data_IF_267303232858
#
_entry.id   IF_267303232858
#
_cell.length_a   1.000
_cell.length_b   1.000
_cell.length_c   1.000
_cell.angle_alpha   90.00
_cell.angle_beta   90.00
_cell.angle_gamma   90.00
#
_symmetry.space_group_name_H-M   'P 1'
#
loop_
_entity.id
_entity.type
_entity.pdbx_description
1 polymer ?
#
# COMPACT_ATOMS: atom_id res chain seq x y z
N UNK A 1 9.31 20.15 -7.81
CA UNK A 1 9.52 18.98 -7.96
C UNK A 1 9.99 18.08 -6.62
N UNK A 2 9.53 16.89 -6.32
CA UNK A 2 9.80 16.43 -5.17
C UNK A 2 10.61 14.56 -5.59
N UNK A 3 11.16 14.22 -4.01
CA UNK A 3 11.68 13.06 -4.32
C UNK A 3 10.74 11.86 -4.20
N UNK A 4 10.38 11.02 -4.98
CA UNK A 4 9.38 9.85 -4.77
C UNK A 4 10.34 8.81 -4.06
N UNK A 5 10.00 8.55 -3.35
CA UNK A 5 10.95 6.73 -2.90
C UNK A 5 9.82 5.07 -2.88
N UNK A 6 10.21 4.75 -3.65
CA UNK A 6 10.10 3.76 -4.21
C UNK A 6 9.71 1.99 -3.34
N UNK A 7 8.32 1.93 -3.52
CA UNK A 7 8.89 0.26 -2.79
C UNK A 7 9.10 -0.64 -4.00
N UNK A 8 10.23 -1.23 -4.18
CA UNK A 8 10.55 -2.32 -5.17
C UNK A 8 11.05 -3.49 -5.18
N UNK A 9 10.89 -4.68 -6.22
CA UNK A 9 11.25 -6.20 -5.91
C UNK A 9 12.12 -6.14 -6.73
N UNK A 10 12.62 -7.19 -6.45
CA UNK A 10 13.54 -7.79 -7.69
C UNK A 10 12.82 -7.78 -8.98
N UNK A 11 13.18 -7.38 -10.31
CA UNK A 11 12.16 -7.47 -11.78
C UNK A 11 11.39 -6.06 -11.45
N UNK A 12 11.48 -5.44 -11.13
CA UNK A 12 10.04 -3.98 -11.38
C UNK A 12 11.04 -3.09 -12.51
N UNK A 13 10.55 -2.73 -13.48
CA UNK A 13 11.22 -1.73 -14.50
C UNK A 13 10.66 -0.72 -14.30
N UNK A 14 9.23 -0.50 -13.74
CA UNK A 14 9.04 0.82 -14.18
C UNK A 14 8.86 1.69 -12.67
N UNK A 15 9.17 3.18 -12.79
CA UNK A 15 9.30 4.00 -11.93
C UNK A 15 7.90 4.92 -12.00
N UNK A 16 6.75 4.57 -11.34
CA UNK A 16 5.48 4.70 -12.20
C UNK A 16 4.56 4.56 -10.94
N UNK A 17 3.98 5.87 -10.79
CA UNK A 17 2.81 5.84 -10.02
C UNK A 17 1.77 5.51 -10.61
N UNK A 18 -0.14 4.80 -10.57
CA UNK A 18 -0.75 4.89 -11.04
C UNK A 18 -2.05 5.73 -10.06
N UNK A 19 -2.34 7.07 -10.95
CA UNK A 19 -3.08 8.02 -10.14
C UNK A 19 -4.34 8.27 -10.67
N UNK A 20 -5.62 7.97 -10.26
CA UNK A 20 -6.68 8.44 -10.67
C UNK A 20 -6.89 10.34 -11.13
N UNK A 21 -7.38 10.07 -12.21
CA UNK A 21 -8.05 11.65 -12.55
C UNK A 21 -8.48 11.79 -13.41
N UNK A 22 -9.66 13.08 -13.40
CA UNK A 22 -10.65 13.33 -14.04
C UNK A 22 -10.55 12.39 -15.46
N UNK A 23 -9.74 11.97 -15.73
CA UNK A 23 -9.92 11.05 -17.21
C UNK A 23 -9.62 9.49 -16.97
N UNK A 24 -9.39 8.83 -15.70
CA UNK A 24 -9.51 7.86 -15.40
C UNK A 24 -7.90 7.23 -15.08
N UNK A 25 -7.47 6.32 -14.52
CA UNK A 25 -6.19 5.90 -14.31
C UNK A 25 -5.07 6.26 -15.05
N UNK A 26 -4.12 7.12 -14.60
CA UNK A 26 -3.21 7.47 -16.30
C UNK A 26 -1.50 7.20 -14.86
N UNK A 27 -0.93 7.14 -15.35
CA UNK A 27 0.99 6.53 -15.21
C UNK A 27 1.24 7.69 -15.16
N UNK A 28 2.42 8.03 -14.12
CA UNK A 28 2.76 9.36 -13.94
C UNK A 28 4.62 8.87 -14.02
N UNK A 29 5.22 8.96 -14.50
CA UNK A 29 6.99 8.65 -13.77
C UNK A 29 7.37 9.30 -12.86
N UNK A 30 8.18 8.98 -11.91
CA UNK A 30 8.93 9.35 -10.27
C UNK A 30 9.32 9.30 -10.62
N UNK A 31 10.65 9.77 -10.00
CA UNK A 31 11.76 10.00 -9.10
C UNK A 31 12.39 10.01 -7.85
N UNK A 32 13.21 9.45 -7.74
CA UNK A 32 14.04 9.94 -6.28
C UNK A 32 15.34 8.84 -6.05
N UNK A 33 15.84 9.66 -4.96
CA UNK A 33 17.17 9.23 -4.63
C UNK A 33 17.49 8.02 -4.10
N UNK A 34 16.73 7.08 -3.25
CA UNK A 34 16.04 6.13 -3.05
C UNK A 34 14.82 4.67 -3.63
N UNK A 35 15.17 3.79 -3.51
CA UNK A 35 14.60 2.69 -2.95
C UNK A 35 14.63 1.58 -2.42
N UNK A 36 13.67 0.70 -2.16
CA UNK A 36 13.54 -0.58 -1.20
C UNK A 36 12.67 -1.52 -1.32
N UNK A 37 13.07 -2.92 -1.15
CA UNK A 37 11.96 -3.45 -1.29
C UNK A 37 11.03 -4.09 0.45
N UNK A 38 11.56 -3.17 1.21
CA UNK A 38 10.94 -3.31 2.43
C UNK A 38 10.12 -2.08 2.87
N UNK A 39 8.73 -2.37 2.99
CA UNK A 39 7.51 -1.48 3.40
C UNK A 39 7.98 -0.40 4.79
N UNK A 40 8.49 -1.19 5.93
CA UNK A 40 8.62 -0.66 7.30
C UNK A 40 9.68 0.46 7.02
N UNK A 41 10.96 0.42 5.87
CA UNK A 41 11.99 1.10 6.06
C UNK A 41 11.61 2.06 4.55
N UNK A 42 10.55 2.03 3.83
CA UNK A 42 10.05 3.17 3.07
C UNK A 42 9.26 4.14 4.28
N UNK A 43 8.38 3.60 4.86
CA UNK A 43 7.43 4.46 5.90
C UNK A 43 8.57 4.83 7.08
N UNK A 44 9.57 4.73 7.23
CA UNK A 44 10.46 5.26 8.24
C UNK A 44 11.16 6.69 7.63
N UNK A 45 11.56 6.11 6.28
CA UNK A 45 11.80 7.32 5.37
C UNK A 45 10.97 8.41 4.98
N UNK A 46 9.83 8.33 5.12
CA UNK A 46 8.82 9.23 4.67
C UNK A 46 8.77 9.83 6.22
N UNK A 47 8.95 9.39 7.20
CA UNK A 47 8.41 9.71 8.94
C UNK A 47 9.83 10.23 9.20
N UNK A 48 10.76 10.42 8.55
CA UNK A 48 12.09 11.15 8.63
C UNK A 48 12.28 12.58 7.48
N UNK A 49 11.05 12.75 6.78
CA UNK A 49 10.98 13.63 5.96
C UNK A 49 12.02 13.36 4.40
N UNK A 50 12.38 12.18 4.59
CA UNK A 50 13.27 12.00 3.05
C UNK A 50 12.23 12.40 1.82
N UNK A 51 11.49 12.33 1.39
CA UNK A 51 10.10 12.20 0.33
C UNK A 51 8.85 11.68 0.92
N UNK A 52 8.60 11.79 -0.69
CA UNK A 52 6.65 11.31 -0.54
C UNK A 52 6.78 9.66 -0.96
N UNK A 53 5.99 9.03 -0.12
CA UNK A 53 5.34 7.45 -1.26
C UNK A 53 4.21 7.33 -0.68
N UNK A 54 4.46 5.97 -1.50
CA UNK A 54 2.67 5.40 -2.24
C UNK A 54 2.85 4.30 -1.45
N UNK A 55 1.67 4.58 -0.34
CA UNK A 55 1.42 3.02 0.84
C UNK A 55 -0.05 2.89 1.08
N UNK A 56 -0.13 1.47 0.64
CA UNK A 56 -1.72 1.27 1.63
C UNK A 56 -1.78 1.96 2.73
N UNK A 57 -3.03 2.62 2.91
CA UNK A 57 -3.55 3.97 3.77
C UNK A 57 -3.49 2.59 4.98
N UNK A 58 -3.74 1.36 5.51
CA UNK A 58 -3.98 1.03 6.64
C UNK A 58 -2.37 0.52 7.31
N UNK A 59 -1.91 0.62 6.90
CA UNK A 59 -0.10 0.19 7.27
C UNK A 59 0.18 1.76 7.85
N UNK A 60 -0.01 3.06 7.65
CA UNK A 60 0.04 4.27 7.67
C UNK A 60 -0.92 5.01 8.28
N UNK A 61 -2.09 5.03 8.51
CA UNK A 61 -2.67 5.18 9.28
C UNK A 61 -2.66 5.99 10.82
N UNK A 62 -2.31 4.45 11.36
CA UNK A 62 -1.56 5.89 12.51
C UNK A 62 -0.70 6.97 12.54
N UNK A 63 0.09 6.74 11.65
CA UNK A 63 0.74 8.21 11.74
C UNK A 63 -0.12 9.44 10.88
N UNK A 64 -0.61 9.14 10.37
CA UNK A 64 -1.59 10.39 9.76
C UNK A 64 -2.46 10.69 10.44
N UNK A 65 -2.65 9.84 10.93
CA UNK A 65 -3.86 10.51 12.29
C UNK A 65 -2.80 11.31 13.74
N UNK A 66 -1.52 10.90 13.78
CA UNK A 66 -0.82 11.71 14.76
C UNK A 66 -0.13 13.01 14.23
N UNK A 67 -0.40 13.36 12.74
CA UNK A 67 0.11 14.25 12.07
C UNK A 67 1.31 14.11 11.34
N UNK A 68 2.06 12.85 11.73
CA UNK A 68 3.50 12.91 11.51
C UNK A 68 3.61 12.26 9.54
N UNK A 69 2.63 12.07 9.30
CA UNK A 69 2.36 11.83 8.24
C UNK A 69 1.34 12.75 7.23
N UNK A 70 1.21 13.54 5.98
CA UNK A 70 0.15 14.12 5.36
C UNK A 70 -0.08 13.43 3.93
N UNK A 71 -1.37 12.69 4.27
CA UNK A 71 -1.78 12.90 2.91
C UNK A 71 -1.90 14.01 1.87
N UNK A 72 -0.99 13.73 0.52
CA UNK A 72 -1.35 14.77 -0.52
C UNK A 72 -1.98 14.11 -1.73
N UNK A 73 -2.15 14.70 -2.97
CA UNK A 73 -3.18 14.39 -3.93
C UNK A 73 -4.25 13.70 -3.41
N UNK A 74 -5.18 14.23 -2.30
CA UNK A 74 -6.35 14.39 -2.56
C UNK A 74 -7.48 13.54 -3.36
N UNK A 75 -7.48 14.58 -4.37
CA UNK A 75 -8.48 14.72 -5.32
C UNK A 75 -7.45 14.13 -6.78
N UNK A 76 -6.82 13.47 -6.79
CA UNK A 76 -5.90 12.77 -7.57
C UNK A 76 -5.45 11.07 -7.15
N UNK A 77 -6.07 11.06 -6.10
CA UNK A 77 -5.26 9.16 -5.08
C UNK A 77 -4.74 8.05 -6.31
N UNK A 78 -3.60 7.44 -5.46
CA UNK A 78 -3.69 5.87 -5.86
C UNK A 78 -4.78 5.23 -6.33
N UNK A 79 -4.73 4.34 -7.17
CA UNK A 79 -5.79 3.37 -7.68
C UNK A 79 -6.01 2.22 -6.21
N UNK A 80 -7.05 2.02 -6.19
CA UNK A 80 -6.96 1.13 -4.54
C UNK A 80 -6.33 -0.37 -5.28
N UNK A 81 -5.52 -0.72 -3.63
CA UNK A 81 -5.18 -2.47 -4.30
C UNK A 81 -5.82 -3.12 -3.23
N UNK A 82 -5.71 -4.77 -4.27
CA UNK A 82 -6.35 -5.78 -3.36
C UNK A 82 -5.28 -6.59 -2.22
N UNK A 83 -6.05 -6.63 -1.21
CA UNK A 83 -4.92 -7.47 -0.14
C UNK A 83 -6.00 -8.72 -0.49
N UNK A 84 -4.70 -9.89 -0.55
CA UNK A 84 -5.85 -10.99 -1.07
C UNK A 84 -4.70 -12.16 -0.58
N UNK A 85 -5.38 -13.39 -0.10
CA UNK A 85 -4.43 -14.30 -0.21
C UNK A 85 -4.05 -14.57 -0.88
N UNK A 86 -3.31 -15.65 -1.39
CA UNK A 86 -2.74 -16.29 -2.55
C UNK A 86 -2.01 -17.88 -2.20
N UNK A 87 -3.12 -18.81 -2.72
CA UNK A 87 -2.77 -20.64 -2.75
C UNK A 87 -3.43 -20.85 -3.58
N UNK A 88 -3.04 -22.11 -3.48
CA UNK A 88 -2.76 -23.04 -4.82
C UNK A 88 -4.18 -23.34 -4.96
N UNK A 89 -4.39 -23.81 -6.04
CA UNK A 89 -5.64 -24.39 -6.88
C UNK A 89 -6.52 -25.05 -6.67
N UNK A 90 -7.73 -25.34 -6.57
CA UNK A 90 -8.62 -25.79 -5.95
C UNK A 90 -8.16 -27.41 -6.15
N UNK A 91 -7.35 -28.06 -6.54
CA UNK A 91 -7.10 -29.93 -6.59
C UNK A 91 -6.73 -30.40 -5.21
N UNK A 92 -5.84 -29.51 -4.77
CA UNK A 92 -5.14 -29.22 -3.25
C UNK A 92 -5.54 -28.26 -2.23
N UNK A 93 -6.97 -28.67 -2.37
CA UNK A 93 -7.56 -27.37 -1.04
C UNK A 93 -7.43 -28.31 0.68
N UNK A 94 -6.79 -28.27 1.15
CA UNK A 94 -6.96 -29.05 2.62
C UNK A 94 -8.31 -28.06 3.40
N UNK A 95 -9.07 -29.00 3.50
CA UNK A 95 -10.28 -28.24 4.59
C UNK A 95 -9.64 -27.12 5.74
N UNK A 96 -8.77 -27.80 6.27
CA UNK A 96 -8.08 -26.87 7.12
C UNK A 96 -7.42 -25.79 6.63
N UNK A 97 -6.77 -25.57 5.56
CA UNK A 97 -6.74 -24.10 4.94
C UNK A 97 -7.66 -23.10 4.36
N UNK A 98 -8.49 -24.06 4.17
CA UNK A 98 -9.96 -23.18 3.88
C UNK A 98 -10.45 -22.69 5.11
N UNK A 99 -10.74 -23.18 6.24
CA UNK A 99 -11.17 -22.42 7.69
C UNK A 99 -10.39 -21.23 7.75
N UNK A 100 -9.04 -21.92 7.80
CA UNK A 100 -8.03 -20.69 8.04
C UNK A 100 -7.85 -19.44 7.17
N UNK A 101 -8.11 -19.72 6.03
CA UNK A 101 -8.19 -18.26 4.94
C UNK A 101 -9.91 -17.92 5.24
N UNK A 102 -10.60 -18.36 5.71
CA UNK A 102 -12.22 -17.96 5.98
C UNK A 102 -11.55 -16.89 6.82
N UNK A 103 -11.39 -17.81 8.23
CA UNK A 103 -10.56 -16.49 9.54
C UNK A 103 -10.46 -15.50 9.13
N UNK A 104 -9.40 -15.96 8.90
CA UNK A 104 -8.03 -14.61 8.46
C UNK A 104 -8.80 -13.26 7.35
N UNK A 105 -9.48 -13.63 6.45
CA UNK A 105 -9.96 -12.74 5.51
C UNK A 105 -11.13 -12.06 6.40
N UNK A 106 -12.19 -12.66 7.38
CA UNK A 106 -12.81 -11.40 8.50
C UNK A 106 -12.23 -11.30 9.01
N UNK A 107 -11.57 -11.68 9.51
CA UNK A 107 -10.69 -10.75 10.57
C UNK A 107 -9.99 -9.69 9.79
N UNK A 108 -9.26 -9.95 9.12
CA UNK A 108 -8.12 -8.95 8.50
C UNK A 108 -9.42 -7.51 8.07
N UNK A 109 -10.65 -8.09 7.25
CA UNK A 109 -11.59 -7.01 6.91
C UNK A 109 -12.25 -6.43 8.34
N UNK A 110 -12.38 -6.80 9.13
CA UNK A 110 -12.69 -6.13 10.52
C UNK A 110 -11.27 -5.18 11.13
N UNK A 111 -10.54 -5.75 11.35
CA UNK A 111 -8.83 -4.83 11.52
C UNK A 111 -8.72 -3.29 10.66
N UNK A 112 -8.96 -3.77 9.33
CA UNK A 112 -8.54 -2.74 8.50
C UNK A 112 -9.74 -1.52 8.63
N UNK A 113 -11.22 -2.08 8.60
CA UNK A 113 -12.28 -1.09 8.31
C UNK A 113 -11.74 -0.69 10.13
N UNK A 114 -11.49 -1.02 10.88
CA UNK A 114 -11.35 -0.37 12.48
C UNK A 114 -10.43 0.54 12.23
N UNK A 115 -8.90 0.32 11.91
CA UNK A 115 -8.04 1.17 11.50
C UNK A 115 -8.27 2.17 10.79
N UNK A 116 -9.01 2.35 9.70
CA UNK A 116 -9.30 3.25 8.80
C UNK A 116 -10.40 4.33 9.47
N UNK A 117 -11.59 3.73 10.24
CA UNK A 117 -12.38 4.19 10.63
C UNK A 117 -12.13 4.90 11.93
N UNK A 118 -10.81 4.80 12.26
CA UNK A 118 -9.94 5.63 13.67
C UNK A 118 -9.76 4.91 15.19
N UNK A 119 -10.84 3.54 14.95
CA UNK A 119 -10.71 2.74 16.43
C UNK A 119 -9.52 2.13 16.78
#
# INVERSE_FOLDING_TARGET
KHDCLMLRYSGAREYVWTLQTADGPRKFEVHGPYDTDDGDVLTGWALSGRGIINKPRFEVEPFIRDQRLKVILSDTPPTPVQFAAVYPHKKLQDPKVRLLLDFMAERCQRLIKDILAGK
#
